data_IF_203774200108
#
_entry.id   IF_203774200108
#
_cell.length_a   1.000
_cell.length_b   1.000
_cell.length_c   1.000
_cell.angle_alpha   90.00
_cell.angle_beta   90.00
_cell.angle_gamma   90.00
#
_symmetry.space_group_name_H-M   'P 1'
#
loop_
_entity.id
_entity.type
_entity.pdbx_description
1 polymer ?
#
# COMPACT_ATOMS: atom_id res chain seq x y z
N UNK A 1 14.84 -3.12 14.19
CA UNK A 1 15.26 -1.65 14.78
C UNK A 1 14.25 -0.75 13.75
N UNK A 2 13.73 0.30 14.53
CA UNK A 2 13.52 1.47 13.27
C UNK A 2 14.35 2.26 12.35
N UNK A 3 14.33 2.45 11.07
CA UNK A 3 15.23 3.23 10.48
C UNK A 3 15.25 4.23 10.84
N UNK A 4 16.87 4.24 10.78
CA UNK A 4 17.63 5.92 10.61
C UNK A 4 17.66 6.36 9.40
N UNK A 5 17.14 8.14 9.30
CA UNK A 5 17.40 8.84 8.25
C UNK A 5 18.66 8.87 7.46
N UNK A 6 18.89 9.29 8.53
CA UNK A 6 20.51 9.55 8.38
C UNK A 6 21.64 8.66 8.09
N UNK A 7 21.23 7.60 8.10
CA UNK A 7 21.91 6.79 7.32
C UNK A 7 21.39 5.88 5.93
N UNK A 8 20.20 6.66 5.50
CA UNK A 8 19.79 6.11 4.12
C UNK A 8 20.01 7.45 2.86
N UNK A 9 20.24 6.71 1.70
CA UNK A 9 20.48 7.57 0.32
C UNK A 9 19.44 7.82 0.11
N UNK A 10 18.18 7.80 1.01
CA UNK A 10 17.06 8.33 0.04
C UNK A 10 15.97 9.03 1.16
N UNK A 11 15.01 9.92 0.46
CA UNK A 11 14.28 10.53 1.83
C UNK A 11 13.21 9.74 2.79
N UNK A 12 13.53 9.04 3.57
CA UNK A 12 12.89 7.73 4.42
C UNK A 12 11.29 8.81 4.45
N UNK A 13 11.06 10.29 4.58
CA UNK A 13 9.76 10.62 5.47
C UNK A 13 8.99 10.38 4.66
N UNK A 14 9.43 11.01 3.16
CA UNK A 14 8.66 11.20 1.65
C UNK A 14 8.60 9.45 1.05
N UNK A 15 9.17 8.55 1.47
CA UNK A 15 8.92 6.95 1.08
C UNK A 15 7.78 6.49 1.77
N UNK A 16 8.19 6.82 3.22
CA UNK A 16 6.94 6.14 4.34
C UNK A 16 5.53 7.33 4.03
N UNK A 17 5.43 8.43 3.61
CA UNK A 17 4.32 9.21 3.68
C UNK A 17 3.96 8.53 2.53
N UNK A 18 4.45 8.05 1.46
CA UNK A 18 4.01 7.26 0.22
C UNK A 18 2.84 5.80 0.75
N UNK A 19 3.24 5.10 1.61
CA UNK A 19 2.23 4.11 2.61
C UNK A 19 0.73 4.75 3.15
N UNK A 20 -0.20 3.73 2.54
CA UNK A 20 -1.79 3.87 2.57
C UNK A 20 -1.96 2.83 3.16
N UNK A 21 -3.46 2.67 4.45
CA UNK A 21 -3.79 1.98 4.68
C UNK A 21 -4.58 1.56 3.85
N UNK A 22 -5.38 0.43 3.75
CA UNK A 22 -6.19 -0.20 2.65
C UNK A 22 -6.93 -0.75 3.49
N UNK A 23 -8.18 -0.50 3.57
CA UNK A 23 -9.67 -0.30 4.31
C UNK A 23 -10.43 -1.13 3.16
N UNK A 24 -11.06 -2.80 3.23
CA UNK A 24 -12.49 -2.73 2.47
C UNK A 24 -13.35 -3.74 2.94
N UNK A 25 -14.45 -3.21 2.22
CA UNK A 25 -15.65 -4.45 2.92
C UNK A 25 -16.14 -4.82 2.04
N UNK A 26 -16.72 -6.05 2.16
CA UNK A 26 -16.37 -7.38 1.15
C UNK A 26 -18.31 -8.09 1.65
N UNK A 27 -19.21 -8.24 0.61
CA UNK A 27 -20.26 -8.44 1.25
C UNK A 27 -20.54 -10.03 1.67
N UNK A 28 -21.28 -10.30 2.53
CA UNK A 28 -21.22 -11.87 2.74
C UNK A 28 -21.13 -12.97 1.75
N UNK A 29 -21.98 -12.57 1.04
CA UNK A 29 -22.40 -13.82 0.00
C UNK A 29 -21.27 -14.06 -0.89
N UNK A 30 -20.10 -13.18 -1.23
CA UNK A 30 -18.87 -13.26 -1.69
C UNK A 30 -18.27 -14.56 -1.65
N UNK A 31 -17.63 -14.94 -2.69
CA UNK A 31 -17.03 -16.05 -3.04
C UNK A 31 -16.02 -16.48 -1.92
N UNK A 32 -14.84 -15.08 -1.66
CA UNK A 32 -13.73 -15.29 -0.75
C UNK A 32 -14.34 -14.96 0.59
N UNK A 33 -15.55 -14.74 0.93
CA UNK A 33 -15.65 -13.98 2.33
C UNK A 33 -15.83 -15.18 3.38
N UNK A 34 -16.07 -16.28 2.81
CA UNK A 34 -15.31 -17.51 4.07
C UNK A 34 -14.48 -17.69 4.39
N UNK A 35 -13.22 -17.34 3.55
CA UNK A 35 -12.50 -17.94 3.76
C UNK A 35 -11.15 -16.72 4.08
N UNK A 36 -11.38 -15.66 3.63
CA UNK A 36 -10.65 -14.14 3.80
C UNK A 36 -11.35 -13.28 4.76
N UNK A 37 -12.60 -13.33 5.12
CA UNK A 37 -13.11 -12.70 6.02
C UNK A 37 -14.08 -11.25 4.73
N UNK A 38 -15.02 -11.01 5.55
CA UNK A 38 -15.86 -9.38 4.96
C UNK A 38 -15.27 -8.27 5.21
N UNK A 39 -14.53 -8.06 6.43
CA UNK A 39 -13.56 -6.55 6.58
C UNK A 39 -12.06 -7.53 6.09
N UNK A 40 -11.05 -6.20 5.73
CA UNK A 40 -9.91 -6.68 5.23
C UNK A 40 -9.16 -5.76 5.23
N UNK A 41 -7.96 -5.58 6.14
CA UNK A 41 -6.98 -4.34 6.12
C UNK A 41 -5.67 -4.60 5.73
N UNK A 42 -5.32 -3.67 4.99
CA UNK A 42 -3.63 -4.03 4.81
C UNK A 42 -2.88 -2.82 4.42
N UNK A 43 -1.73 -2.61 3.09
CA UNK A 43 -1.33 -1.81 3.59
C UNK A 43 -1.27 -1.36 1.25
N UNK A 44 -1.20 -0.10 1.49
CA UNK A 44 -0.67 -0.31 -0.54
C UNK A 44 0.47 1.06 -0.54
N UNK A 45 0.42 1.02 -1.62
CA UNK A 45 1.67 2.15 -1.76
C UNK A 45 1.25 3.35 -3.12
N UNK A 46 1.30 4.35 -2.88
CA UNK A 46 1.47 5.27 -4.14
C UNK A 46 2.42 5.22 -4.86
N UNK A 47 2.10 4.31 -6.26
CA UNK A 47 3.38 4.39 -7.08
C UNK A 47 2.85 5.72 -8.97
N UNK A 48 1.99 6.48 -8.31
CA UNK A 48 1.78 7.52 -9.66
C UNK A 48 1.44 8.97 -9.07
N UNK A 49 1.58 9.92 -9.62
CA UNK A 49 1.37 11.04 -9.16
C UNK A 49 -0.05 11.64 -9.07
N UNK A 50 -1.07 11.04 -9.40
CA UNK A 50 -2.45 10.91 -9.83
C UNK A 50 -2.97 10.14 -8.69
N UNK A 51 -1.96 9.20 -7.75
CA UNK A 51 -2.06 8.78 -6.94
C UNK A 51 -2.58 6.90 -6.59
N UNK A 52 -2.24 6.67 -8.12
CA UNK A 52 -3.17 5.10 -7.84
C UNK A 52 -2.06 4.43 -6.73
N UNK A 53 -2.46 3.43 -6.15
CA UNK A 53 -2.17 2.98 -5.34
C UNK A 53 -1.83 1.45 -5.56
N UNK A 54 -0.72 0.54 -5.79
CA UNK A 54 -0.68 -0.83 -5.79
C UNK A 54 -0.82 -1.56 -4.14
N UNK A 55 -0.96 -2.72 -4.23
CA UNK A 55 -1.40 -3.48 -2.80
C UNK A 55 -1.68 -4.75 -3.37
N UNK A 56 -2.02 -5.83 -2.34
CA UNK A 56 -1.95 -7.39 -2.86
C UNK A 56 -3.68 -7.65 -2.76
N UNK A 57 -3.77 -8.02 -4.35
CA UNK A 57 -4.89 -7.98 -4.39
C UNK A 57 -6.07 -8.89 -3.74
N UNK A 58 -5.93 -10.05 -2.56
CA UNK A 58 -6.71 -10.21 -1.38
C UNK A 58 -7.64 -9.30 -0.98
N UNK A 59 -7.01 -8.28 -0.83
CA UNK A 59 -7.73 -7.04 0.06
C UNK A 59 -8.54 -6.54 -0.83
N UNK A 60 -8.66 -6.59 -1.96
CA UNK A 60 -9.99 -5.24 -2.90
C UNK A 60 -10.58 -6.83 -3.83
N UNK A 61 -10.39 -8.17 -3.56
CA UNK A 61 -10.88 -9.20 -4.57
C UNK A 61 -12.44 -8.85 -4.16
N UNK A 62 -13.71 -8.65 -4.70
CA UNK A 62 -14.85 -8.86 -4.27
C UNK A 62 -15.28 -7.31 -3.50
N UNK A 63 -14.62 -6.57 -3.30
CA UNK A 63 -14.32 -5.72 -2.41
C UNK A 63 -15.92 -4.48 -3.24
N UNK A 64 -17.19 -4.14 -2.41
CA UNK A 64 -17.86 -3.18 -2.49
C UNK A 64 -17.97 -1.61 -2.10
N UNK A 65 -16.57 -2.03 -0.96
CA UNK A 65 -15.99 -0.61 -0.52
C UNK A 65 -14.89 -0.92 -0.32
N UNK A 66 -13.92 0.13 -0.69
CA UNK A 66 -12.45 0.46 -0.07
C UNK A 66 -12.25 1.83 0.50
N UNK A 67 -11.54 2.02 1.27
CA UNK A 67 -11.27 3.41 1.85
C UNK A 67 -9.38 3.62 2.14
N UNK A 68 -9.19 4.54 1.53
CA UNK A 68 -7.21 4.37 1.54
C UNK A 68 -6.99 5.87 3.06
N UNK A 69 -6.01 5.11 3.10
CA UNK A 69 -6.24 6.41 4.47
C UNK A 69 -4.79 6.75 4.37
N UNK A 70 -4.26 7.78 4.39
CA UNK A 70 -2.78 8.22 4.13
C UNK A 70 -2.02 8.43 5.30
N UNK A 71 -0.89 8.52 5.85
CA UNK A 71 -0.38 8.97 7.46
C UNK A 71 -0.43 10.51 7.17
N UNK A 72 -0.88 11.14 6.62
CA UNK A 72 -1.24 12.76 6.86
C UNK A 72 -2.42 13.09 7.28
N UNK A 73 -3.69 11.36 7.41
CA UNK A 73 -4.70 11.82 7.81
C UNK A 73 -5.84 12.10 6.96
N UNK A 74 -5.48 12.19 5.58
CA UNK A 74 -6.95 11.81 4.20
C UNK A 74 -7.59 10.52 4.52
N UNK A 75 -8.18 10.07 4.38
CA UNK A 75 -9.36 9.59 3.86
C UNK A 75 -10.07 9.26 2.52
N UNK A 76 -9.93 8.35 1.87
CA UNK A 76 -10.64 8.29 0.60
C UNK A 76 -10.74 7.31 -0.17
N UNK A 77 -12.03 7.47 -0.62
CA UNK A 77 -12.64 6.12 -1.32
C UNK A 77 -12.20 5.99 -2.64
N UNK A 78 -11.64 4.56 -2.65
CA UNK A 78 -10.94 3.58 -3.44
C UNK A 78 -11.85 2.97 -4.49
N UNK A 79 -11.57 2.53 -5.63
CA UNK A 79 -12.22 1.73 -6.57
C UNK A 79 -11.41 0.53 -7.14
N UNK A 80 -11.63 -0.32 -7.32
CA UNK A 80 -10.29 -2.01 -7.33
C UNK A 80 -10.55 -1.25 -8.89
N UNK A 81 -9.33 -1.34 -9.73
CA UNK A 81 -9.04 -0.69 -10.78
C UNK A 81 -8.54 -2.12 -11.64
N UNK A 82 -8.17 -2.59 -11.05
CA UNK A 82 -7.25 -4.04 -11.88
C UNK A 82 -6.82 -5.38 -10.31
N UNK A 83 -6.58 -6.39 -10.50
CA UNK A 83 -5.92 -7.83 -10.35
C UNK A 83 -5.59 -8.54 -11.06
N UNK A 84 -4.44 -8.42 -10.52
CA UNK A 84 -3.37 -9.81 -11.55
C UNK A 84 -3.19 -10.75 -10.57
N UNK A 85 -3.83 -11.93 -11.17
CA UNK A 85 -3.93 -13.22 -9.84
C UNK A 85 -2.71 -14.12 -10.05
N UNK A 86 -1.97 -14.33 -11.11
CA UNK A 86 -0.90 -14.67 -11.43
C UNK A 86 0.51 -14.14 -10.42
N UNK A 87 0.35 -12.89 -10.12
CA UNK A 87 1.40 -12.56 -9.08
C UNK A 87 0.60 -11.86 -7.52
N UNK A 88 -0.75 -12.04 -7.95
CA UNK A 88 -1.11 -11.38 -6.51
C UNK A 88 -1.46 -9.71 -6.09
N UNK A 89 -0.90 -9.12 -7.33
CA UNK A 89 -0.83 -7.54 -6.88
C UNK A 89 -2.17 -7.08 -7.69
N UNK A 90 -2.97 -5.90 -6.89
CA UNK A 90 -4.16 -5.19 -7.00
C UNK A 90 -3.67 -3.85 -7.43
N UNK A 91 -4.51 -3.17 -8.37
CA UNK A 91 -4.41 -1.50 -8.21
C UNK A 91 -5.93 -0.68 -7.83
N UNK A 92 -5.99 0.00 -6.84
CA UNK A 92 -6.55 0.74 -6.67
C UNK A 92 -6.48 2.23 -6.61
N UNK A 93 -7.50 2.50 -7.60
CA UNK A 93 -7.83 4.15 -8.25
C UNK A 93 -8.45 4.84 -6.92
N UNK A 94 -8.07 6.00 -6.17
CA UNK A 94 -8.48 7.26 -5.59
C UNK A 94 -9.56 7.56 -6.22
N UNK A 95 -10.93 7.91 -5.48
CA UNK A 95 -11.71 8.53 -6.45
C UNK A 95 -12.16 10.17 -5.73
N UNK A 96 -10.98 10.36 -4.91
CA UNK A 96 -10.93 11.79 -4.18
C UNK A 96 -8.90 12.05 -4.75
N UNK A 97 -8.55 13.03 -4.20
CA UNK A 97 -7.68 13.58 -3.74
C UNK A 97 -6.28 12.77 -2.50
N UNK A 98 -5.54 12.02 -2.67
CA UNK A 98 -5.03 11.34 -1.59
C UNK A 98 -3.83 12.51 -0.73
N UNK A 99 -3.23 13.17 -1.57
CA UNK A 99 -2.24 14.02 -0.97
C UNK A 99 -1.05 13.35 -0.20
N UNK A 100 -0.68 11.82 -1.13
CA UNK A 100 0.25 11.74 -0.62
C UNK A 100 1.51 11.57 -1.69
N UNK A 101 2.80 11.39 -1.79
CA UNK A 101 3.67 11.25 -2.60
C UNK A 101 3.94 9.66 -3.45
N UNK A 102 3.88 9.75 -4.82
CA UNK A 102 4.17 8.26 -5.39
C UNK A 102 5.65 8.33 -5.06
N UNK A 103 5.91 7.10 -4.87
CA UNK A 103 7.03 6.42 -4.50
C UNK A 103 7.75 5.88 -6.37
N UNK A 104 8.97 6.53 -6.18
CA UNK A 104 10.26 6.07 -7.91
C UNK A 104 9.94 4.04 -7.72
N UNK A 105 9.61 4.17 -8.69
CA UNK A 105 10.12 2.34 -8.57
C UNK A 105 11.42 2.46 -9.56
N UNK A 106 12.26 1.50 -8.29
CA UNK A 106 13.50 1.04 -8.77
C UNK A 106 13.66 0.09 -9.71
N UNK A 107 14.61 -0.63 -9.73
CA UNK A 107 14.16 -1.79 -10.58
C UNK A 107 15.24 -3.32 -9.58
N UNK A 108 14.37 -4.23 -9.56
CA UNK A 108 14.98 -5.24 -8.81
C UNK A 108 16.48 -5.88 -9.10
N UNK A 109 16.24 -5.47 -10.55
CA UNK A 109 18.02 -6.28 -11.59
C UNK A 109 19.26 -5.45 -10.50
N UNK A 110 19.02 -4.47 -10.21
CA UNK A 110 20.36 -3.52 -9.31
C UNK A 110 20.46 -4.31 -7.62
N UNK A 111 19.38 -4.66 -7.30
CA UNK A 111 19.60 -5.43 -5.37
C UNK A 111 20.50 -6.68 -5.53
N UNK A 112 21.27 -6.90 -4.44
CA UNK A 112 22.22 -7.80 -4.37
C UNK A 112 21.76 -8.56 -2.33
N UNK A 113 22.21 -9.74 -2.94
CA UNK A 113 22.08 -10.21 -1.12
C UNK A 113 23.17 -9.30 -0.24
N UNK A 114 22.90 -9.34 0.71
CA UNK A 114 23.43 -8.67 1.97
C UNK A 114 22.96 -6.52 1.57
N UNK A 115 22.27 -6.00 0.50
CA UNK A 115 21.72 -4.66 0.24
C UNK A 115 20.93 -4.54 1.95
N UNK A 116 21.20 -3.13 2.44
CA UNK A 116 19.92 -2.64 3.09
C UNK A 116 18.18 -2.64 2.80
N UNK A 117 17.81 -3.15 3.85
CA UNK A 117 16.41 -2.99 3.08
C UNK A 117 15.66 -2.07 4.35
N UNK A 118 14.52 -1.02 3.84
CA UNK A 118 13.56 -0.94 5.14
C UNK A 118 12.21 -1.60 4.04
N UNK A 119 11.74 -1.96 4.75
CA UNK A 119 9.70 -2.80 5.15
C UNK A 119 9.28 -1.44 5.88
N UNK A 120 8.22 -1.13 4.97
CA UNK A 120 7.12 -0.01 5.07
C UNK A 120 5.67 -0.33 5.15
N UNK A 121 5.16 0.19 6.21
CA UNK A 121 3.70 -0.06 5.92
C UNK A 121 2.65 1.30 6.33
N UNK A 122 1.37 1.65 6.64
CA UNK A 122 0.92 2.91 6.99
C UNK A 122 1.31 2.91 8.30
N UNK A 123 1.79 4.67 8.90
CA UNK A 123 1.98 4.42 10.45
C UNK A 123 2.98 4.99 10.68
N UNK A 124 3.60 5.25 9.26
CA UNK A 124 4.77 6.25 9.66
C UNK A 124 5.93 5.24 10.35
N UNK A 125 7.23 6.38 10.75
CA UNK A 125 8.33 5.14 11.21
C UNK A 125 8.20 4.26 12.67
N UNK A 126 7.04 4.48 12.64
CA UNK A 126 6.56 3.53 13.84
C UNK A 126 6.49 1.90 13.36
N UNK A 127 6.12 1.96 12.05
CA UNK A 127 5.34 0.29 11.01
C UNK A 127 6.59 0.26 9.98
N UNK A 128 7.44 1.36 10.42
CA UNK A 128 8.65 0.97 9.67
C UNK A 128 9.96 0.19 9.95
N UNK A 129 10.90 -0.72 9.53
CA UNK A 129 11.87 -1.57 10.24
C UNK A 129 13.19 -1.35 9.12
N UNK A 130 14.37 -1.25 9.79
CA UNK A 130 15.44 -2.21 8.71
C UNK A 130 15.65 -3.36 9.33
N UNK A 131 15.56 -3.74 8.08
CA UNK A 131 15.81 -5.39 7.77
C UNK A 131 17.32 -6.03 7.03
#
# INVERSE_FOLDING_TARGET
>A
MQPNAEELRFDLEAALDSMVLVRSEVPEDAFTAGILGTERVGNGVVIRDDGLVLTIGYLITEATTIWLNTNRGAAVAGHPLAYDQATGFGLVQPLGKLAAPALPRGTAASCRVGDDVVVAGHGGRKHALKA
#
